data_IF_094634552766
#
_entry.id   IF_094634552766
#
_cell.length_a   1.000
_cell.length_b   1.000
_cell.length_c   1.000
_cell.angle_alpha   90.00
_cell.angle_beta   90.00
_cell.angle_gamma   90.00
#
_symmetry.space_group_name_H-M   'P 1'
#
loop_
_entity.id
_entity.type
_entity.pdbx_description
1 polymer ?
#
# COMPACT_ATOMS: atom_id res chain seq x y z
N UNK A 1 8.16 -25.15 -5.78
CA UNK A 1 7.87 -23.60 -4.22
C UNK A 1 6.95 -22.44 -4.86
N UNK A 2 5.77 -22.31 -4.18
CA UNK A 2 5.27 -20.93 -4.95
C UNK A 2 5.33 -20.14 -3.65
N UNK A 3 5.91 -19.06 -4.07
CA UNK A 3 5.75 -17.90 -3.15
C UNK A 3 4.74 -16.58 -3.31
N UNK A 4 3.37 -16.94 -2.58
CA UNK A 4 2.48 -15.09 -3.23
C UNK A 4 2.73 -14.66 -2.35
N UNK A 5 3.30 -13.30 -2.59
CA UNK A 5 3.94 -12.05 -2.48
C UNK A 5 3.00 -10.93 -3.36
N UNK A 6 1.81 -11.38 -4.11
CA UNK A 6 1.13 -10.64 -4.69
C UNK A 6 0.69 -9.36 -3.94
N UNK A 7 0.36 -9.92 -3.24
CA UNK A 7 -0.35 -8.66 -1.96
C UNK A 7 0.45 -7.77 -1.30
N UNK A 8 1.45 -8.17 -1.03
CA UNK A 8 2.83 -7.39 -0.40
C UNK A 8 3.67 -6.15 -1.45
N UNK A 9 3.72 -6.87 -2.77
CA UNK A 9 3.96 -6.47 -3.65
C UNK A 9 3.19 -5.30 -4.36
N UNK A 10 1.96 -4.98 -4.32
CA UNK A 10 1.38 -4.02 -4.35
C UNK A 10 1.24 -3.11 -3.51
N UNK A 11 1.26 -3.34 -1.96
CA UNK A 11 1.36 -2.41 -0.66
C UNK A 11 3.05 -1.46 -1.36
N UNK A 12 4.46 -2.18 -1.47
CA UNK A 12 5.22 -1.63 -2.15
C UNK A 12 5.54 -0.43 -2.97
N UNK A 13 4.25 -1.13 -4.05
CA UNK A 13 4.53 -0.15 -5.36
C UNK A 13 3.60 1.37 -4.68
N UNK A 14 2.83 1.19 -3.69
CA UNK A 14 2.06 1.94 -3.13
C UNK A 14 2.84 3.29 -2.07
N UNK A 15 3.36 2.38 -1.17
CA UNK A 15 4.12 2.90 -0.82
C UNK A 15 5.44 4.00 -1.37
N UNK A 16 6.08 3.47 -2.42
CA UNK A 16 7.09 4.07 -3.51
C UNK A 16 6.24 5.10 -4.23
N UNK A 17 4.92 4.89 -4.91
CA UNK A 17 4.45 6.25 -5.39
C UNK A 17 4.63 7.50 -4.26
N UNK A 18 3.58 7.18 -2.59
CA UNK A 18 3.98 7.84 -1.69
C UNK A 18 5.56 8.60 -1.48
N UNK A 19 5.94 7.43 -1.64
CA UNK A 19 7.44 7.91 -1.30
C UNK A 19 8.27 9.28 -2.69
N UNK A 20 7.43 9.01 -3.78
CA UNK A 20 7.94 10.26 -4.62
C UNK A 20 7.57 10.88 -4.91
N UNK A 21 6.27 11.16 -4.12
CA UNK A 21 5.70 12.71 -3.35
C UNK A 21 5.09 13.23 -4.69
N UNK A 22 4.53 14.43 -4.71
CA UNK A 22 3.87 15.25 -5.89
C UNK A 22 2.50 14.55 -6.13
N UNK A 23 2.67 14.01 -7.26
CA UNK A 23 1.64 13.39 -8.11
C UNK A 23 1.60 11.93 -7.34
N UNK A 24 2.59 11.22 -7.35
CA UNK A 24 2.53 9.70 -7.02
C UNK A 24 1.61 9.50 -5.41
N UNK A 25 1.85 11.03 -4.43
CA UNK A 25 1.43 10.64 -3.20
C UNK A 25 -0.23 11.24 -3.91
N UNK A 26 -0.57 11.97 -4.44
CA UNK A 26 -1.49 12.53 -4.77
C UNK A 26 -2.38 11.16 -4.78
N UNK A 27 -1.38 10.52 -6.26
CA UNK A 27 -2.36 9.39 -6.36
C UNK A 27 -2.38 8.26 -5.38
N UNK A 28 -1.58 8.05 -4.44
CA UNK A 28 -2.02 7.22 -3.58
C UNK A 28 -3.22 7.74 -2.74
N UNK A 29 -3.34 8.62 -2.40
CA UNK A 29 -4.47 9.54 -1.60
C UNK A 29 -5.48 9.13 -2.38
N UNK A 30 -5.56 9.73 -3.63
CA UNK A 30 -7.01 9.10 -4.33
C UNK A 30 -7.33 7.58 -3.84
N UNK A 31 -6.59 6.39 -4.10
CA UNK A 31 -6.42 5.17 -4.39
C UNK A 31 -7.07 4.76 -2.65
N UNK A 32 -6.47 5.45 -1.58
CA UNK A 32 -7.20 5.26 -0.14
C UNK A 32 -8.08 6.13 -0.27
N UNK A 33 -9.12 7.38 -0.90
CA UNK A 33 -10.15 7.74 -0.27
C UNK A 33 -11.30 6.70 -1.31
N UNK A 34 -10.89 6.41 -2.50
CA UNK A 34 -11.53 5.17 -3.08
C UNK A 34 -12.04 4.05 -2.41
N UNK A 35 -10.27 3.44 -2.07
CA UNK A 35 -10.56 2.17 -1.02
C UNK A 35 -11.37 2.32 0.53
N UNK A 36 -11.58 3.79 1.11
CA UNK A 36 -12.72 4.15 2.20
C UNK A 36 -14.24 4.36 1.80
N UNK A 37 -14.42 4.73 0.50
CA UNK A 37 -15.56 4.85 -0.09
C UNK A 37 -15.90 3.58 -0.30
N UNK A 38 -15.32 2.80 -1.07
CA UNK A 38 -15.90 1.48 -1.20
C UNK A 38 -15.53 0.01 -0.29
N UNK A 39 -15.22 0.55 0.92
CA UNK A 39 -14.57 -0.51 1.93
C UNK A 39 -15.26 -1.63 1.97
N UNK A 40 -16.67 -1.49 2.37
CA UNK A 40 -17.85 -2.61 2.62
C UNK A 40 -17.24 -3.79 1.20
N UNK A 41 -17.96 -3.13 0.11
CA UNK A 41 -17.49 -4.15 -1.21
C UNK A 41 -16.11 -4.64 -1.41
N UNK A 42 -15.07 -3.95 -0.87
CA UNK A 42 -14.35 -4.03 -0.85
C UNK A 42 -13.56 -5.41 0.15
N UNK A 43 -14.12 -5.11 0.99
CA UNK A 43 -13.66 -6.37 2.20
C UNK A 43 -14.41 -6.99 2.62
N UNK A 44 -15.85 -7.05 1.78
CA UNK A 44 -16.37 -8.58 1.91
C UNK A 44 -16.25 -9.82 1.45
N UNK A 45 -15.64 -9.95 0.52
CA UNK A 45 -15.07 -11.57 -0.46
C UNK A 45 -13.40 -11.88 0.68
N UNK A 46 -13.13 -10.70 1.49
CA UNK A 46 -11.91 -11.17 2.52
C UNK A 46 -12.39 -11.16 4.19
N UNK A 47 -13.50 -10.78 4.60
CA UNK A 47 -14.07 -10.71 5.76
C UNK A 47 -13.40 -11.86 6.51
N UNK A 48 -13.36 -13.26 5.89
CA UNK A 48 -13.04 -13.83 6.93
C UNK A 48 -11.24 -13.96 7.19
N UNK A 49 -10.98 -13.28 6.82
CA UNK A 49 -9.01 -13.17 6.93
C UNK A 49 -8.67 -11.73 7.00
N UNK A 50 -9.29 -10.79 7.01
CA UNK A 50 -9.41 -9.35 7.49
C UNK A 50 -9.70 -8.42 8.78
N UNK A 51 -9.45 -7.85 9.81
CA UNK A 51 -9.81 -7.51 10.82
C UNK A 51 -9.68 -6.41 10.91
N UNK A 52 -10.39 -4.95 10.25
CA UNK A 52 -10.41 -3.34 10.11
C UNK A 52 -11.36 -3.24 11.11
N UNK A 53 -11.20 -2.56 12.12
CA UNK A 53 -11.87 -1.64 12.47
C UNK A 53 -12.09 -0.35 11.83
N UNK A 54 -13.25 -0.41 11.46
CA UNK A 54 -13.12 1.10 10.71
C UNK A 54 -13.62 2.36 11.74
N UNK A 55 -13.58 2.13 12.74
CA UNK A 55 -13.43 3.59 13.26
C UNK A 55 -12.12 4.24 13.59
N UNK A 56 -11.07 3.35 13.87
CA UNK A 56 -9.83 3.05 13.14
C UNK A 56 -9.01 3.96 12.08
N UNK A 57 -9.92 3.89 10.87
CA UNK A 57 -9.42 4.51 9.63
C UNK A 57 -9.97 5.66 9.63
N UNK A 58 -8.86 6.36 8.85
CA UNK A 58 -8.41 8.24 9.53
C UNK A 58 -9.23 8.56 8.35
N UNK A 59 -9.90 9.77 7.63
CA UNK A 59 -10.87 9.94 7.39
C UNK A 59 -10.12 10.60 6.00
N UNK A 60 -10.81 10.39 4.67
CA UNK A 60 -10.50 10.70 3.51
C UNK A 60 -9.48 12.17 3.39
N UNK A 61 -10.41 13.09 4.18
CA UNK A 61 -9.83 14.59 4.22
C UNK A 61 -8.68 14.75 5.03
N UNK A 62 -8.75 13.85 6.14
CA UNK A 62 -7.27 13.57 6.92
C UNK A 62 -5.85 13.61 6.01
N UNK A 63 -6.35 12.22 5.34
CA UNK A 63 -5.32 11.41 4.81
C UNK A 63 -4.74 12.57 3.57
N UNK A 64 -5.74 13.03 2.82
CA UNK A 64 -5.79 14.40 1.60
C UNK A 64 -4.12 15.04 2.30
N UNK A 65 -4.54 15.31 3.46
CA UNK A 65 -3.02 16.11 4.28
C UNK A 65 -1.96 15.41 4.74
N UNK A 66 -1.81 14.56 4.46
CA UNK A 66 -0.65 13.89 5.09
C UNK A 66 0.74 13.90 3.91
N UNK A 67 1.79 14.14 4.79
CA UNK A 67 3.25 14.00 4.31
C UNK A 67 3.27 12.77 3.49
N UNK A 68 4.24 12.59 2.40
CA UNK A 68 4.96 11.54 2.17
C UNK A 68 5.12 10.38 2.93
N UNK A 69 5.39 10.84 4.13
CA UNK A 69 6.29 10.07 5.89
C UNK A 69 5.31 9.54 6.51
N UNK A 70 4.04 10.72 6.64
CA UNK A 70 2.58 10.36 7.61
C UNK A 70 2.16 8.97 6.58
N UNK A 71 2.24 8.67 5.37
CA UNK A 71 1.33 8.32 4.29
C UNK A 71 2.01 6.60 4.26
N UNK A 72 3.20 7.04 4.25
CA UNK A 72 4.31 5.82 4.21
C UNK A 72 4.82 4.90 5.35
N UNK A 73 4.58 5.63 6.74
CA UNK A 73 4.67 5.37 8.07
C UNK A 73 3.26 4.52 8.61
N UNK A 74 2.42 4.92 7.81
CA UNK A 74 0.67 4.46 8.16
C UNK A 74 0.74 3.09 6.97
N UNK A 75 1.33 3.04 6.05
CA UNK A 75 1.20 1.58 5.45
C UNK A 75 1.95 0.83 5.60
N UNK A 76 3.88 0.83 5.60
CA UNK A 76 4.84 0.24 5.93
C UNK A 76 4.52 -0.24 7.27
N UNK A 77 4.65 -2.07 7.00
CA UNK A 77 4.77 -3.20 7.43
C UNK A 77 5.61 -2.94 8.91
N UNK A 78 5.64 -2.09 10.11
CA UNK A 78 6.70 -1.40 10.88
C UNK A 78 5.70 -1.09 12.47
N UNK A 79 5.73 -2.44 12.97
CA UNK A 79 4.94 -2.49 14.33
C UNK A 79 5.37 -1.48 15.50
N UNK A 80 6.73 -0.96 15.63
CA UNK A 80 7.32 -0.40 16.49
C UNK A 80 7.47 0.92 16.13
N UNK A 81 7.06 2.05 14.68
CA UNK A 81 6.62 2.64 14.12
C UNK A 81 5.32 3.13 14.55
N UNK A 82 5.20 4.50 15.64
CA UNK A 82 3.67 4.91 16.38
C UNK A 82 2.98 5.40 15.32
N UNK A 83 3.61 5.92 13.91
CA UNK A 83 2.44 5.84 13.11
C UNK A 83 2.03 4.88 11.88
N UNK A 84 2.13 3.77 12.43
CA UNK A 84 1.71 2.71 11.99
C UNK A 84 0.25 2.41 12.19
N UNK A 85 -0.74 2.25 11.04
CA UNK A 85 -1.89 1.87 11.38
C UNK A 85 -1.94 0.36 10.53
N UNK A 86 -2.13 -0.37 11.15
CA UNK A 86 -2.64 -1.75 10.63
C UNK A 86 -4.21 -1.73 10.13
N UNK A 87 -5.48 -1.35 10.15
CA UNK A 87 -6.07 -0.82 9.50
C UNK A 87 -5.97 -0.19 7.94
N UNK A 88 -5.12 0.70 8.24
CA UNK A 88 -4.76 1.44 6.93
C UNK A 88 -4.38 0.32 5.72
N UNK A 89 -3.18 -0.40 6.26
CA UNK A 89 -2.91 -1.61 5.67
C UNK A 89 -3.38 -2.60 4.78
N UNK A 90 -4.63 -2.96 5.77
CA UNK A 90 -5.32 -4.22 5.49
C UNK A 90 -6.47 -3.54 4.37
N UNK A 91 -6.85 -2.41 4.44
CA UNK A 91 -8.06 -1.88 3.87
C UNK A 91 -7.18 -1.85 2.29
N UNK A 92 -5.93 -1.08 2.31
CA UNK A 92 -4.73 -0.68 1.19
C UNK A 92 -4.79 -2.33 0.35
N UNK A 93 -4.61 -3.27 1.47
CA UNK A 93 -3.83 -4.29 1.23
C UNK A 93 -5.15 -5.46 0.13
N UNK A 94 -6.64 -4.71 0.21
CA UNK A 94 -7.51 -5.06 -0.26
C UNK A 94 -8.07 -3.85 -1.46
N UNK A 95 -7.23 -2.95 -1.77
CA UNK A 95 -7.43 -1.73 -2.16
C UNK A 95 -7.30 -1.46 -3.78
N UNK A 96 -6.18 -2.75 -3.94
CA UNK A 96 -5.45 -3.06 -5.40
C UNK A 96 -6.49 -2.75 -6.82
N UNK A 97 -7.80 -3.15 -6.33
CA UNK A 97 -9.06 -2.82 -7.29
C UNK A 97 -8.88 -1.69 -7.59
N UNK A 98 -8.90 -0.77 -6.75
CA UNK A 98 -9.18 0.90 -7.05
C UNK A 98 -8.52 0.93 -7.91
N UNK A 99 -6.75 1.30 -7.74
CA UNK A 99 -5.94 1.14 -8.40
C UNK A 99 -5.46 0.70 -10.16
N UNK A 100 -6.41 -0.66 -10.19
CA UNK A 100 -6.65 -1.55 -11.73
C UNK A 100 -7.58 -0.83 -12.03
N UNK A 101 -8.69 0.45 -11.33
CA UNK A 101 -9.69 0.55 -12.29
C UNK A 101 -8.90 2.34 -12.89
N UNK A 102 -8.17 2.83 -12.01
CA UNK A 102 -7.82 3.93 -12.59
C UNK A 102 -6.53 3.24 -14.24
N UNK A 103 -6.34 2.48 -14.64
CA UNK A 103 -5.79 2.01 -15.86
C UNK A 103 -4.66 2.85 -16.18
N UNK A 104 -4.76 3.28 -17.24
CA UNK A 104 -3.54 4.28 -18.19
C UNK A 104 -2.83 4.99 -17.14
N UNK A 105 -3.78 5.42 -15.96
CA UNK A 105 -3.39 7.01 -15.32
C UNK A 105 -2.17 6.13 -14.13
N UNK A 106 -2.58 4.91 -13.66
CA UNK A 106 -2.08 4.13 -12.65
C UNK A 106 -0.59 3.37 -13.60
N UNK A 107 -0.73 2.98 -14.83
CA UNK A 107 0.48 2.22 -15.68
C UNK A 107 1.76 3.68 -15.61
N UNK A 108 0.92 4.86 -15.84
CA UNK A 108 2.19 6.12 -16.43
C UNK A 108 2.57 6.80 -15.17
N UNK A 109 1.91 6.50 -13.59
CA UNK A 109 2.24 6.76 -12.76
C UNK A 109 3.91 5.99 -11.91
N UNK A 110 3.49 4.85 -12.29
CA UNK A 110 4.25 3.77 -12.21
C UNK A 110 5.42 3.92 -12.82
N UNK A 111 5.28 4.49 -13.66
CA UNK A 111 6.55 4.72 -14.71
C UNK A 111 7.39 5.97 -14.42
N UNK A 112 6.50 7.12 -14.27
CA UNK A 112 7.15 8.45 -13.76
C UNK A 112 7.99 7.91 -12.14
N UNK A 113 7.51 6.74 -11.82
CA UNK A 113 7.46 7.20 -10.03
C UNK A 113 8.87 5.40 -10.01
N UNK A 114 9.13 5.23 -10.91
CA UNK A 114 9.78 3.84 -11.22
C UNK A 114 10.96 3.38 -10.02
N UNK A 115 11.72 4.56 -9.97
CA UNK A 115 12.89 4.86 -9.36
C UNK A 115 12.68 4.29 -7.73
N UNK A 116 11.65 5.15 -7.35
CA UNK A 116 10.85 4.71 -5.81
C UNK A 116 10.37 2.90 -6.13
N UNK A 117 9.22 2.71 -6.66
CA UNK A 117 8.75 2.01 -6.69
C UNK A 117 10.05 0.46 -7.10
N UNK A 118 10.71 0.61 -7.89
CA UNK A 118 11.31 -0.15 -8.17
C UNK A 118 12.64 -1.05 -6.86
N UNK A 119 12.60 0.39 -6.42
CA UNK A 119 13.55 0.00 -4.81
C UNK A 119 13.04 -0.59 -3.46
N UNK A 120 11.69 0.07 -3.43
CA UNK A 120 11.06 -0.95 -2.10
C UNK A 120 10.74 -1.78 -3.23
N UNK A 121 10.32 -2.48 -4.34
CA UNK A 121 9.96 -3.59 -4.76
C UNK A 121 10.90 -4.96 -4.24
N UNK A 122 11.77 -4.16 -4.87
CA UNK A 122 13.42 -5.19 -4.57
C UNK A 122 13.89 -5.53 -3.18
N UNK A 123 13.72 -4.41 -2.46
CA UNK A 123 14.15 -4.50 -1.29
C UNK A 123 13.29 -5.50 -0.71
N UNK A 124 12.06 -5.57 -0.95
CA UNK A 124 10.47 -6.72 0.17
C UNK A 124 11.22 -7.84 -0.60
N UNK A 125 11.08 -8.21 -1.89
CA UNK A 125 11.52 -9.03 -2.76
C UNK A 125 12.67 -9.72 -2.35
N UNK A 126 13.90 -9.10 -2.24
CA UNK A 126 15.35 -9.55 -2.13
C UNK A 126 15.37 -9.79 -0.86
N UNK A 127 15.52 -8.93 0.12
CA UNK A 127 16.11 -8.66 1.35
C UNK A 127 15.06 -9.59 2.01
N UNK A 128 13.77 -9.21 2.16
CA UNK A 128 12.60 -10.02 3.09
C UNK A 128 12.20 -11.25 2.67
N UNK A 129 12.24 -11.33 1.73
CA UNK A 129 11.83 -12.67 1.28
C UNK A 129 12.95 -13.82 0.87
N UNK A 130 13.35 -13.35 -0.74
CA UNK A 130 14.58 -14.21 -1.03
C UNK A 130 15.64 -14.53 0.26
N UNK A 131 16.32 -13.46 0.75
CA UNK A 131 17.74 -13.88 1.18
C UNK A 131 17.42 -14.77 2.57
N UNK A 132 16.09 -14.17 3.50
CA UNK A 132 16.02 -15.10 4.51
C UNK A 132 16.07 -16.77 4.63
N UNK A 133 15.28 -16.63 3.26
CA UNK A 133 14.62 -17.97 3.27
C UNK A 133 15.60 -18.68 2.78
N UNK A 134 17.07 -18.38 1.72
CA UNK A 134 17.63 -18.85 0.60
C UNK A 134 19.43 -18.93 1.17
N UNK A 135 19.65 -17.58 1.82
CA UNK A 135 20.75 -17.12 1.50
C UNK A 135 21.37 -16.96 3.11
N UNK A 136 20.62 -16.91 4.10
CA UNK A 136 20.97 -16.99 5.61
C UNK A 136 20.19 -17.98 6.51
N UNK A 137 19.72 -19.05 5.60
CA UNK A 137 19.30 -20.65 6.28
C UNK A 137 20.67 -21.56 6.36
#
# INVERSE_FOLDING_TARGET
MHLKTAGTTWLEELIGLAEAGGAGLDLAKEIYGNAFGHRDALCEPYAAVIDIDYSRLPAPAEVAGWTAEQYTSAVRHDRSNPGFNPNVRQLLHVGYKEAAKMGDRYLSMLERCEESISRNVTENLFERHIKPLFLEG
#
